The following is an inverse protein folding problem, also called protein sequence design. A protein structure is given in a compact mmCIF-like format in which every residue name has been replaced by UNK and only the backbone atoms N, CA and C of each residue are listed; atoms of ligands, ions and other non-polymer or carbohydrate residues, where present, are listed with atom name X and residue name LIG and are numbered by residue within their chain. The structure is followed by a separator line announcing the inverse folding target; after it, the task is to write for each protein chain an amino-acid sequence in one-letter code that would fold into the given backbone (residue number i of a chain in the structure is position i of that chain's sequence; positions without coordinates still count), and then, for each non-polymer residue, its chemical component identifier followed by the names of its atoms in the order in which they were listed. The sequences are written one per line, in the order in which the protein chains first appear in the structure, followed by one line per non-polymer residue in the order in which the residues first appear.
data_IF_181280696677
#
_entry.id   IF_181280696677
#
_cell.length_a   1.000
_cell.length_b   1.000
_cell.length_c   1.000
_cell.angle_alpha   90.00
_cell.angle_beta   90.00
_cell.angle_gamma   90.00
#
_symmetry.space_group_name_H-M   'P 1'
#
loop_
_entity.id
_entity.type
_entity.pdbx_description
1 polymer ?
#
# COMPACT_ATOMS: atom_id res chain seq x y z
N UNK A 1 -67.75 -36.76 -77.73
CA UNK A 1 -67.29 -36.36 -76.79
C UNK A 1 -65.64 -35.89 -76.89
N UNK A 2 -65.16 -34.42 -76.51
CA UNK A 2 -63.84 -33.76 -76.65
C UNK A 2 -63.39 -34.68 -75.53
N UNK A 3 -61.89 -35.16 -75.93
CA UNK A 3 -60.54 -35.26 -75.19
C UNK A 3 -60.02 -34.25 -74.42
N UNK A 4 -59.04 -34.70 -73.52
CA UNK A 4 -58.80 -33.48 -72.77
C UNK A 4 -57.09 -34.07 -72.54
N UNK A 5 -56.46 -33.19 -72.67
CA UNK A 5 -55.05 -33.44 -71.75
C UNK A 5 -54.93 -33.23 -70.04
N UNK A 6 -54.19 -34.03 -69.86
CA UNK A 6 -54.28 -34.21 -68.33
C UNK A 6 -53.87 -33.12 -67.38
N UNK A 7 -52.91 -32.63 -67.48
CA UNK A 7 -52.23 -31.48 -66.66
C UNK A 7 -52.63 -29.71 -67.05
N UNK A 8 -52.92 -29.86 -68.10
CA UNK A 8 -53.40 -28.39 -68.62
C UNK A 8 -54.76 -27.86 -69.27
N UNK A 9 -55.49 -29.53 -69.48
CA UNK A 9 -56.88 -29.48 -69.82
C UNK A 9 -57.20 -28.54 -71.32
N UNK A 10 -56.09 -28.92 -72.37
CA UNK A 10 -56.07 -28.90 -73.72
C UNK A 10 -56.84 -29.72 -74.45
N UNK A 11 -58.07 -29.17 -74.79
CA UNK A 11 -59.34 -29.94 -75.97
C UNK A 11 -57.80 -30.76 -77.12
N UNK A 12 -58.06 -31.54 -77.39
CA UNK A 12 -57.22 -32.56 -78.20
C UNK A 12 -58.59 -32.90 -79.26
N UNK A 13 -57.62 -32.35 -80.73
CA UNK A 13 -58.49 -32.37 -81.91
C UNK A 13 -59.21 -33.93 -81.91
N UNK A 14 -60.53 -33.24 -82.11
CA UNK A 14 -61.92 -34.46 -82.61
C UNK A 14 -61.36 -34.97 -84.12
N UNK A 15 -61.85 -36.31 -84.27
CA UNK A 15 -62.09 -36.94 -86.03
C UNK A 15 -62.98 -36.02 -86.67
N UNK A 16 -63.40 -35.47 -86.33
CA UNK A 16 -64.20 -34.74 -86.84
C UNK A 16 -63.96 -32.72 -87.24
N UNK A 17 -62.98 -32.71 -86.25
CA UNK A 17 -62.61 -31.09 -86.46
C UNK A 17 -61.16 -30.71 -87.61
N UNK A 18 -61.59 -29.98 -88.14
CA UNK A 18 -60.34 -29.47 -89.49
C UNK A 18 -59.45 -28.58 -88.45
N UNK A 19 -57.95 -29.17 -88.69
CA UNK A 19 -56.75 -28.62 -88.56
C UNK A 19 -56.35 -28.01 -89.58
N UNK A 20 -55.75 -26.76 -89.76
CA UNK A 20 -54.70 -26.59 -90.56
C UNK A 20 -53.43 -25.61 -90.03
N UNK A 21 -52.72 -26.27 -91.19
CA UNK A 21 -51.01 -25.72 -91.34
C UNK A 21 -50.60 -24.82 -90.13
N UNK A 22 -51.33 -23.59 -90.36
CA UNK A 22 -50.71 -22.37 -89.96
C UNK A 22 -51.21 -21.93 -88.97
N UNK A 23 -52.38 -22.83 -88.44
CA UNK A 23 -52.82 -22.46 -86.97
C UNK A 23 -51.97 -23.85 -85.69
N UNK A 24 -51.61 -24.55 -86.57
CA UNK A 24 -50.61 -25.84 -85.73
C UNK A 24 -49.26 -24.61 -85.83
N UNK A 25 -48.82 -24.23 -86.50
CA UNK A 25 -47.74 -23.58 -86.48
C UNK A 25 -47.66 -22.11 -85.66
N UNK A 26 -48.63 -21.55 -85.27
CA UNK A 26 -49.10 -20.43 -84.68
C UNK A 26 -49.11 -21.22 -82.87
N UNK A 27 -49.54 -22.37 -82.51
CA UNK A 27 -49.43 -22.93 -81.32
C UNK A 27 -48.03 -23.42 -81.18
N UNK A 28 -47.33 -23.84 -82.16
CA UNK A 28 -45.75 -24.55 -81.70
C UNK A 28 -44.78 -22.97 -81.26
N UNK A 29 -45.45 -21.80 -82.21
CA UNK A 29 -44.44 -20.41 -82.12
C UNK A 29 -45.54 -20.01 -80.45
N UNK A 30 -46.36 -20.24 -80.08
CA UNK A 30 -46.83 -20.31 -78.34
C UNK A 30 -46.10 -20.69 -77.99
N UNK A 31 -46.22 -21.95 -77.82
CA UNK A 31 -45.54 -23.11 -77.15
C UNK A 31 -43.84 -22.60 -76.69
N UNK A 32 -43.15 -22.73 -77.85
CA UNK A 32 -41.80 -21.89 -78.33
C UNK A 32 -41.52 -21.03 -76.93
N UNK A 33 -42.10 -19.57 -77.44
CA UNK A 33 -41.99 -18.46 -76.79
C UNK A 33 -42.16 -19.03 -74.84
N UNK A 34 -43.52 -19.42 -74.47
CA UNK A 34 -43.88 -20.06 -73.07
C UNK A 34 -42.75 -20.82 -72.15
N UNK A 35 -42.16 -21.62 -73.52
CA UNK A 35 -41.04 -22.79 -72.73
C UNK A 35 -40.01 -21.65 -72.43
N UNK A 36 -39.15 -20.51 -73.21
CA UNK A 36 -38.37 -19.91 -73.64
C UNK A 36 -38.40 -18.84 -72.03
N UNK A 37 -39.82 -18.07 -71.95
CA UNK A 37 -40.02 -17.62 -70.86
C UNK A 37 -39.87 -18.46 -69.41
N UNK A 38 -40.38 -20.02 -69.49
CA UNK A 38 -40.03 -20.38 -68.25
C UNK A 38 -38.66 -21.23 -67.99
N UNK A 39 -37.75 -21.16 -69.05
CA UNK A 39 -36.52 -21.45 -68.77
C UNK A 39 -35.58 -20.17 -68.28
N UNK A 40 -35.90 -18.98 -68.75
CA UNK A 40 -35.33 -17.71 -68.44
C UNK A 40 -35.96 -17.67 -66.49
N UNK A 41 -37.10 -17.72 -66.37
CA UNK A 41 -37.25 -17.58 -65.12
C UNK A 41 -36.57 -18.91 -63.99
N UNK A 42 -36.76 -20.17 -64.53
CA UNK A 42 -35.75 -21.12 -63.74
C UNK A 42 -34.26 -20.53 -63.51
N UNK A 43 -33.84 -20.22 -64.75
CA UNK A 43 -32.31 -19.89 -64.56
C UNK A 43 -31.91 -18.93 -63.96
N UNK A 44 -32.80 -17.41 -63.76
CA UNK A 44 -32.89 -16.54 -62.44
C UNK A 44 -33.25 -16.89 -60.85
N UNK A 45 -34.04 -17.96 -60.83
CA UNK A 45 -34.23 -18.44 -59.43
C UNK A 45 -33.22 -19.54 -59.07
N UNK A 46 -32.78 -19.96 -59.47
CA UNK A 46 -31.09 -20.64 -59.89
C UNK A 46 -29.79 -20.12 -59.39
N UNK A 47 -29.95 -19.15 -60.20
CA UNK A 47 -28.72 -18.00 -59.89
C UNK A 47 -28.95 -17.14 -58.33
N UNK A 48 -30.28 -16.69 -58.49
CA UNK A 48 -30.43 -16.33 -56.90
C UNK A 48 -30.39 -16.75 -55.89
N UNK A 49 -30.68 -18.24 -55.78
CA UNK A 49 -30.89 -19.97 -54.81
C UNK A 49 -29.03 -19.46 -54.35
N UNK A 50 -28.38 -19.87 -55.77
CA UNK A 50 -26.71 -20.11 -55.57
C UNK A 50 -26.06 -18.97 -54.69
N UNK A 51 -26.40 -17.41 -55.00
CA UNK A 51 -26.21 -15.96 -54.39
C UNK A 51 -26.62 -16.51 -52.73
N UNK A 52 -27.59 -16.61 -52.84
CA UNK A 52 -27.84 -16.68 -51.24
C UNK A 52 -27.10 -17.91 -50.52
N UNK A 53 -27.51 -19.00 -51.40
CA UNK A 53 -26.59 -20.14 -50.55
C UNK A 53 -24.60 -19.72 -50.12
N UNK A 54 -24.27 -18.82 -51.16
CA UNK A 54 -22.90 -18.79 -50.93
C UNK A 54 -22.63 -17.42 -49.50
N UNK A 55 -23.68 -16.74 -49.56
CA UNK A 55 -24.04 -16.13 -48.01
C UNK A 55 -24.09 -16.84 -47.30
N UNK A 56 -24.71 -17.75 -47.17
CA UNK A 56 -24.74 -18.68 -45.77
C UNK A 56 -24.04 -19.61 -45.22
N UNK A 57 -22.83 -20.04 -46.49
CA UNK A 57 -21.70 -20.92 -46.30
C UNK A 57 -21.05 -19.63 -45.91
N UNK A 58 -20.69 -18.40 -46.05
CA UNK A 58 -19.44 -17.49 -45.70
C UNK A 58 -20.32 -17.31 -44.23
N UNK A 59 -21.72 -16.86 -43.59
CA UNK A 59 -21.95 -16.81 -42.26
C UNK A 59 -21.81 -18.19 -41.40
N UNK A 60 -21.80 -19.18 -42.25
CA UNK A 60 -21.38 -20.58 -41.18
C UNK A 60 -20.28 -20.90 -41.47
N UNK A 61 -19.36 -20.33 -42.58
CA UNK A 61 -17.52 -20.12 -41.80
C UNK A 61 -16.88 -19.38 -41.18
N UNK A 62 -17.46 -18.57 -41.21
CA UNK A 62 -17.22 -17.39 -40.46
C UNK A 62 -17.70 -17.64 -38.74
N UNK A 63 -18.44 -19.10 -38.83
CA UNK A 63 -18.95 -19.48 -37.31
C UNK A 63 -19.58 -18.56 -36.97
N UNK A 64 -20.51 -17.91 -37.05
CA UNK A 64 -21.04 -16.94 -35.93
C UNK A 64 -20.31 -16.02 -35.38
N UNK A 65 -19.51 -15.70 -35.97
CA UNK A 65 -18.88 -14.78 -35.14
C UNK A 65 -19.30 -13.71 -34.74
N UNK A 66 -21.02 -13.67 -33.77
CA UNK A 66 -21.47 -12.72 -32.93
C UNK A 66 -20.53 -11.66 -31.83
N UNK A 67 -19.08 -12.00 -31.96
CA UNK A 67 -18.05 -11.94 -31.50
C UNK A 67 -17.58 -10.41 -31.58
N UNK A 68 -18.06 -9.98 -32.08
CA UNK A 68 -17.13 -8.32 -32.62
C UNK A 68 -17.60 -7.32 -32.48
N UNK A 69 -16.84 -6.80 -31.72
CA UNK A 69 -16.48 -5.32 -32.10
C UNK A 69 -14.93 -5.27 -31.82
N UNK A 70 -14.00 -6.11 -31.57
CA UNK A 70 -12.53 -6.49 -31.55
C UNK A 70 -12.01 -7.68 -31.56
N UNK A 71 -12.97 -8.92 -32.51
CA UNK A 71 -12.45 -10.21 -32.59
C UNK A 71 -11.94 -11.13 -31.48
N UNK A 72 -11.96 -10.48 -30.21
CA UNK A 72 -11.93 -11.51 -28.81
C UNK A 72 -12.92 -12.17 -28.76
N UNK A 73 -12.72 -13.46 -27.83
CA UNK A 73 -14.01 -14.11 -27.78
C UNK A 73 -14.55 -13.82 -26.50
N UNK A 74 -15.41 -13.99 -25.71
CA UNK A 74 -15.95 -13.95 -24.37
C UNK A 74 -14.98 -14.06 -23.51
N UNK A 75 -14.64 -15.21 -23.41
CA UNK A 75 -13.01 -16.16 -22.88
C UNK A 75 -12.05 -14.82 -22.41
N UNK A 76 -12.09 -14.39 -23.53
CA UNK A 76 -10.42 -13.30 -23.70
C UNK A 76 -10.80 -12.14 -22.78
N UNK A 77 -12.00 -11.81 -21.83
CA UNK A 77 -12.49 -11.15 -21.09
C UNK A 77 -12.61 -11.79 -19.34
N UNK A 78 -11.87 -10.88 -18.17
CA UNK A 78 -11.73 -11.28 -16.96
C UNK A 78 -13.90 -11.68 -16.71
N UNK A 79 -14.07 -12.16 -16.19
CA UNK A 79 -15.07 -12.23 -15.16
C UNK A 79 -15.52 -11.15 -14.62
N UNK A 80 -16.80 -10.91 -14.64
CA UNK A 80 -17.04 -10.05 -13.59
C UNK A 80 -16.89 -9.96 -12.12
N UNK A 81 -17.09 -10.88 -11.63
CA UNK A 81 -16.13 -11.23 -10.14
C UNK A 81 -15.20 -12.20 -10.27
N UNK A 82 -13.91 -12.09 -9.98
CA UNK A 82 -12.38 -12.23 -10.34
C UNK A 82 -11.77 -11.69 -8.94
N UNK A 83 -10.55 -12.44 -8.43
CA UNK A 83 -9.66 -12.32 -7.56
C UNK A 83 -7.95 -12.59 -7.78
N UNK A 84 -7.14 -11.40 -6.95
CA UNK A 84 -5.80 -12.27 -7.51
C UNK A 84 -4.84 -12.23 -6.02
N UNK A 85 -4.59 -13.76 -5.86
CA UNK A 85 -3.49 -13.70 -5.21
C UNK A 85 -2.24 -12.52 -4.90
N UNK A 86 -1.30 -12.16 -3.89
CA UNK A 86 -0.16 -11.13 -4.06
C UNK A 86 0.51 -11.93 -4.85
N UNK A 87 1.04 -12.92 -5.26
CA UNK A 87 2.02 -13.90 -6.47
C UNK A 87 1.47 -13.52 -7.97
N UNK A 88 -0.24 -13.32 -8.12
CA UNK A 88 -0.31 -12.83 -9.71
C UNK A 88 -0.14 -11.13 -10.07
N UNK A 89 0.21 -10.32 -9.09
CA UNK A 89 -0.08 -9.02 -9.07
C UNK A 89 2.04 -8.84 -9.70
N UNK A 90 2.65 -8.76 -10.89
CA UNK A 90 3.88 -8.35 -10.78
C UNK A 90 4.53 -7.39 -10.98
N UNK A 91 3.74 -6.51 -10.38
CA UNK A 91 4.32 -5.09 -9.51
C UNK A 91 3.83 -4.79 -8.57
N UNK A 92 3.54 -5.85 -7.55
CA UNK A 92 3.55 -5.67 -6.09
C UNK A 92 4.60 -5.16 -5.19
N UNK A 93 4.62 -4.15 -3.96
CA UNK A 93 5.77 -4.06 -4.09
C UNK A 93 6.19 -5.06 -2.83
N UNK A 94 7.71 -5.22 -2.90
CA UNK A 94 8.43 -6.25 -1.76
C UNK A 94 7.82 -5.48 -0.50
N UNK A 95 7.88 -4.46 -0.32
CA UNK A 95 7.14 -3.43 1.09
C UNK A 95 6.15 -2.78 1.13
N UNK A 96 5.29 -2.43 2.01
CA UNK A 96 4.27 -1.09 1.72
C UNK A 96 4.57 0.06 2.29
N UNK A 97 4.64 1.18 2.47
CA UNK A 97 5.44 2.20 3.23
C UNK A 97 5.28 2.08 4.85
N UNK A 98 4.21 1.22 5.18
CA UNK A 98 4.17 0.92 6.50
C UNK A 98 3.31 -0.45 6.07
N UNK A 99 3.70 -1.92 6.61
CA UNK A 99 3.37 -3.40 6.28
C UNK A 99 2.48 -3.09 8.21
N UNK A 100 1.58 -2.17 8.91
CA UNK A 100 0.78 -2.13 9.71
C UNK A 100 1.38 -2.40 10.95
N UNK A 101 2.77 -3.39 10.96
CA UNK A 101 3.62 -3.51 12.20
C UNK A 101 5.05 -2.38 12.47
N UNK A 102 5.24 -1.83 11.30
CA UNK A 102 6.66 -1.01 11.35
C UNK A 102 5.62 0.49 11.40
N UNK A 103 4.48 1.06 11.78
CA UNK A 103 4.04 1.84 12.00
C UNK A 103 4.36 2.56 13.02
N UNK A 104 4.93 2.43 13.93
CA UNK A 104 5.97 3.10 15.03
C UNK A 104 7.28 2.83 14.79
N UNK A 105 8.16 2.79 13.48
CA UNK A 105 9.15 3.10 13.56
C UNK A 105 9.85 4.32 12.16
N UNK A 106 10.52 5.29 12.25
CA UNK A 106 10.64 5.99 11.42
C UNK A 106 12.59 5.45 11.54
N UNK A 107 12.72 5.17 10.05
CA UNK A 107 13.50 4.58 9.70
C UNK A 107 14.32 3.32 10.50
N UNK A 108 13.86 2.89 11.34
CA UNK A 108 14.07 1.85 12.20
C UNK A 108 14.22 1.87 13.31
N UNK A 109 14.06 2.98 14.38
CA UNK A 109 14.08 3.36 15.19
C UNK A 109 13.04 3.33 16.48
N UNK A 110 13.06 2.45 17.36
CA UNK A 110 11.93 2.32 18.43
C UNK A 110 11.44 3.81 19.14
N UNK A 111 10.74 4.10 19.62
CA UNK A 111 10.19 5.31 20.62
C UNK A 111 11.28 5.58 21.57
N UNK A 112 11.95 4.34 22.22
CA UNK A 112 12.82 4.73 23.35
C UNK A 112 14.38 5.00 22.63
N UNK A 113 14.56 5.48 21.50
CA UNK A 113 15.24 6.31 20.72
C UNK A 113 14.92 7.96 20.52
N UNK A 114 13.62 8.07 20.95
CA UNK A 114 13.55 9.76 20.41
C UNK A 114 13.03 9.93 22.25
N UNK A 115 12.40 9.10 22.91
CA UNK A 115 12.49 9.45 24.39
C UNK A 115 13.67 10.11 25.11
N UNK A 116 14.30 11.72 24.92
CA UNK A 116 14.94 11.94 25.69
C UNK A 116 14.59 12.67 26.99
N UNK A 117 14.90 11.44 27.99
CA UNK A 117 14.86 12.27 29.50
C UNK A 117 13.58 12.47 30.42
N UNK A 118 12.66 11.20 30.10
CA UNK A 118 11.43 11.76 31.46
C UNK A 118 10.86 9.93 31.61
N UNK A 119 12.04 9.18 32.68
CA UNK A 119 11.10 8.21 33.44
C UNK A 119 10.99 9.04 34.74
N UNK A 120 9.48 9.13 34.92
CA UNK A 120 9.17 9.17 36.40
C UNK A 120 9.46 7.93 37.09
N UNK A 121 9.96 7.61 38.23
CA UNK A 121 9.94 6.78 39.03
C UNK A 121 10.58 5.51 38.52
N UNK A 122 11.27 5.05 37.49
CA UNK A 122 12.17 3.89 37.15
C UNK A 122 13.73 4.06 37.51
N UNK A 123 14.64 4.90 37.49
CA UNK A 123 16.26 5.48 37.50
C UNK A 123 16.62 4.74 38.83
N UNK A 124 17.25 3.92 38.87
CA UNK A 124 18.29 3.97 39.60
C UNK A 124 19.63 4.50 39.94
N UNK A 125 19.39 5.74 40.50
CA UNK A 125 20.42 6.77 41.04
C UNK A 125 21.52 6.13 41.56
N UNK A 126 21.41 5.45 42.22
CA UNK A 126 23.20 4.43 42.49
C UNK A 126 23.63 3.79 41.17
N UNK A 127 23.23 3.34 40.47
CA UNK A 127 23.65 2.26 39.08
C UNK A 127 24.71 3.55 38.61
N UNK A 128 26.09 3.41 38.68
CA UNK A 128 26.65 4.66 37.84
C UNK A 128 26.90 3.71 36.14
N UNK A 129 26.33 2.53 35.99
CA UNK A 129 26.73 2.30 34.68
C UNK A 129 25.66 2.38 33.44
N UNK A 130 24.51 3.30 34.21
CA UNK A 130 23.35 3.75 33.51
C UNK A 130 23.63 4.74 31.80
N UNK A 131 23.34 3.63 30.51
CA UNK A 131 24.10 4.43 29.43
C UNK A 131 23.45 5.66 29.03
N UNK A 132 22.53 5.99 29.51
CA UNK A 132 22.13 7.54 29.15
C UNK A 132 21.68 8.83 30.10
N UNK A 133 22.43 10.21 29.67
CA UNK A 133 21.89 11.01 30.85
C UNK A 133 20.82 11.11 30.89
N UNK A 134 20.26 11.47 32.44
CA UNK A 134 19.13 11.45 32.75
C UNK A 134 18.65 12.38 33.55
N UNK A 135 16.99 13.00 33.99
CA UNK A 135 17.09 13.93 34.87
C UNK A 135 15.90 13.25 35.65
N UNK A 136 15.86 13.01 36.64
CA UNK A 136 15.14 12.57 37.67
C UNK A 136 15.10 13.16 39.08
N UNK A 137 13.63 12.91 40.13
CA UNK A 137 13.30 13.16 41.28
C UNK A 137 13.33 12.29 42.39
N UNK A 138 13.62 12.34 43.06
CA UNK A 138 14.47 11.45 44.46
C UNK A 138 14.28 11.97 45.59
N UNK A 139 13.94 10.97 46.61
CA UNK A 139 13.62 11.49 48.11
C UNK A 139 14.26 9.90 49.02
N UNK A 140 14.80 10.59 50.49
CA UNK A 140 14.43 9.36 51.43
C UNK A 140 15.61 8.42 50.59
N UNK A 141 16.54 8.36 49.49
CA UNK A 141 17.57 7.21 49.02
C UNK A 141 18.64 7.51 50.26
N UNK A 142 19.43 6.27 50.79
CA UNK A 142 20.66 6.59 51.64
C UNK A 142 22.04 7.03 50.54
N UNK A 143 21.55 7.02 49.44
CA UNK A 143 22.66 7.27 48.23
C UNK A 143 22.66 8.90 48.01
N UNK A 144 21.42 9.48 48.85
CA UNK A 144 21.74 11.24 48.19
C UNK A 144 22.48 12.05 49.42
N UNK A 145 22.63 12.80 49.26
CA UNK A 145 22.91 14.03 50.20
C UNK A 145 22.48 14.33 51.57
N UNK A 146 21.08 14.02 51.47
CA UNK A 146 20.44 13.63 53.06
C UNK A 146 18.45 12.85 52.36
N UNK A 147 17.81 13.30 53.78
CA UNK A 147 16.77 12.77 53.52
C UNK A 147 15.68 13.40 52.70
N UNK A 148 16.17 14.40 51.58
CA UNK A 148 15.33 15.65 51.45
C UNK A 148 15.16 15.39 49.61
N UNK A 149 14.07 16.49 49.26
CA UNK A 149 13.63 16.37 47.55
C UNK A 149 15.09 16.78 46.55
N UNK A 150 15.32 15.93 46.16
CA UNK A 150 16.36 16.30 44.95
C UNK A 150 15.85 16.27 43.59
N UNK A 151 16.20 17.29 42.63
CA UNK A 151 16.67 16.98 41.57
C UNK A 151 17.34 16.76 41.15
N UNK A 152 17.87 15.27 40.10
CA UNK A 152 19.80 14.77 40.22
C UNK A 152 19.40 14.68 38.12
N UNK A 153 20.84 15.79 38.13
CA UNK A 153 20.94 15.50 36.84
C UNK A 153 22.19 14.42 36.44
N UNK A 154 22.33 13.21 35.37
CA UNK A 154 23.57 12.39 35.75
C UNK A 154 23.77 12.72 34.01
N UNK A 155 25.55 12.72 34.00
CA UNK A 155 26.39 12.66 32.86
C UNK A 155 26.95 11.43 32.58
N UNK A 156 26.76 10.64 31.85
CA UNK A 156 27.79 9.36 31.98
C UNK A 156 29.19 10.04 30.96
N UNK A 157 29.94 8.82 31.41
CA UNK A 157 31.30 9.20 30.68
C UNK A 157 31.03 8.72 28.76
N UNK A 158 31.50 8.81 27.88
CA UNK A 158 31.42 8.22 26.91
C UNK A 158 31.75 6.32 26.71
N UNK A 159 31.86 5.90 27.87
CA UNK A 159 32.34 4.73 27.94
C UNK A 159 31.69 4.14 29.19
N UNK A 160 29.89 3.70 29.01
CA UNK A 160 29.60 3.63 29.54
C UNK A 160 28.88 2.53 30.50
N UNK A 161 29.64 1.23 29.80
CA UNK A 161 30.13 -0.08 30.48
C UNK A 161 31.33 0.05 31.80
N UNK A 162 31.99 1.17 31.75
CA UNK A 162 33.25 1.40 32.92
C UNK A 162 32.32 2.15 33.73
N UNK A 163 31.70 2.50 34.22
CA UNK A 163 30.78 3.45 35.31
C UNK A 163 31.22 4.77 35.78
N UNK A 164 31.98 5.36 34.97
CA UNK A 164 32.63 6.54 34.93
C UNK A 164 31.61 7.41 34.50
N UNK A 165 30.99 8.79 35.45
CA UNK A 165 29.98 9.66 35.62
C UNK A 165 30.44 10.62 36.46
N UNK A 166 29.64 11.65 36.28
CA UNK A 166 28.83 12.68 37.18
C UNK A 166 27.51 12.94 37.35
N UNK A 167 27.06 12.97 38.67
CA UNK A 167 25.86 13.45 39.22
C UNK A 167 25.88 14.40 39.80
N UNK A 168 24.94 15.54 39.73
CA UNK A 168 24.34 17.26 40.27
C UNK A 168 23.21 16.78 40.71
N UNK A 169 22.87 17.06 42.27
CA UNK A 169 21.96 17.10 42.66
C UNK A 169 21.36 18.43 43.13
N UNK A 170 20.29 19.17 43.07
CA UNK A 170 19.83 20.36 43.03
C UNK A 170 18.54 20.30 44.24
N UNK A 171 17.97 20.43 45.28
CA UNK A 171 17.45 20.65 46.59
C UNK A 171 16.01 20.95 45.67
N UNK A 172 14.41 20.35 45.82
CA UNK A 172 13.67 20.97 45.66
C UNK A 172 12.97 21.72 46.31
N UNK A 173 12.90 21.66 47.56
CA UNK A 173 11.87 22.53 48.55
C UNK A 173 12.02 23.69 49.33
N UNK A 174 13.45 23.23 50.08
CA UNK A 174 14.12 24.05 51.44
C UNK A 174 15.81 24.26 50.93
N UNK A 175 15.94 24.94 50.90
CA UNK A 175 16.83 25.29 50.98
C UNK A 175 17.98 25.45 49.16
N UNK A 176 18.21 26.37 48.62
CA UNK A 176 19.11 26.29 47.42
C UNK A 176 20.58 25.70 47.52
N UNK A 177 20.24 24.13 47.79
CA UNK A 177 21.64 23.67 48.04
C UNK A 177 21.69 22.62 46.65
N UNK A 178 22.88 22.77 46.17
CA UNK A 178 23.53 21.87 45.19
C UNK A 178 24.88 21.13 45.60
N UNK A 179 24.47 20.06 45.34
CA UNK A 179 25.72 18.99 45.57
C UNK A 179 26.02 18.15 44.21
N UNK A 180 27.48 17.91 43.93
CA UNK A 180 27.45 16.97 43.11
C UNK A 180 28.72 15.69 43.29
N UNK A 181 28.31 14.66 42.89
CA UNK A 181 29.66 14.09 42.83
C UNK A 181 29.97 13.01 41.81
N UNK A 182 30.86 12.33 41.69
CA UNK A 182 31.86 11.87 40.68
C UNK A 182 32.19 10.26 40.91
N UNK A 183 31.40 9.47 39.91
CA UNK A 183 32.21 7.80 40.12
C UNK A 183 33.44 7.67 39.60
N UNK A 184 33.96 6.70 40.63
CA UNK A 184 35.30 5.75 40.17
C UNK A 184 35.12 4.56 39.51
N UNK A 185 35.05 4.42 38.29
CA UNK A 185 34.63 3.59 37.76
C UNK A 185 33.18 2.58 38.42
N UNK A 186 32.91 1.77 39.21
CA UNK A 186 31.78 1.03 39.56
C UNK A 186 31.05 1.88 41.15
N UNK A 187 31.87 2.59 41.59
CA UNK A 187 31.85 2.91 42.80
C UNK A 187 31.45 4.66 42.98
N UNK A 188 30.74 5.55 43.22
CA UNK A 188 29.92 6.89 43.27
C UNK A 188 30.77 7.17 44.64
N UNK A 189 31.43 8.24 44.62
CA UNK A 189 32.81 9.06 45.41
C UNK A 189 31.42 9.81 46.33
N UNK A 190 31.68 9.97 47.47
CA UNK A 190 30.42 11.29 48.18
C UNK A 190 30.29 12.48 47.57
N UNK A 191 29.16 12.79 48.36
CA UNK A 191 28.67 14.25 47.71
C UNK A 191 29.30 14.82 48.35
N UNK A 192 29.45 15.94 47.33
CA UNK A 192 30.28 17.13 47.41
C UNK A 192 29.22 18.49 47.91
N UNK A 193 28.93 18.89 48.81
CA UNK A 193 28.08 20.69 49.03
C UNK A 193 28.92 21.55 47.75
N UNK A 194 28.13 22.75 47.28
CA UNK A 194 28.61 23.13 46.38
C UNK A 194 28.56 24.65 47.29
N UNK A 195 29.09 25.31 47.96
CA UNK A 195 29.46 26.70 48.48
C UNK A 195 28.82 27.41 47.70
N UNK A 196 27.93 28.24 48.54
CA UNK A 196 28.00 29.94 47.98
C UNK A 196 27.66 30.76 49.22
N UNK A 197 27.23 32.22 48.88
CA UNK A 197 27.33 33.35 50.02
C UNK A 197 26.29 33.03 51.24
N UNK A 198 25.34 32.29 50.97
CA UNK A 198 24.00 31.62 51.65
C UNK A 198 24.65 30.35 52.62
N UNK A 199 25.55 29.38 52.08
CA UNK A 199 25.56 28.61 53.16
C UNK A 199 27.46 28.37 53.06
N UNK A 200 28.38 29.51 52.73
CA UNK A 200 29.36 29.78 53.40
C UNK A 200 29.23 30.56 54.64
N UNK A 201 29.63 29.84 55.31
CA UNK A 201 30.06 30.65 56.79
C UNK A 201 31.00 31.63 56.66
N UNK A 202 31.05 33.06 56.31
CA UNK A 202 32.49 33.73 56.34
C UNK A 202 32.97 33.20 57.49
N UNK A 203 34.60 32.57 57.58
CA UNK A 203 35.56 32.76 58.72
C UNK A 203 35.27 34.18 58.78
N UNK A 204 34.92 34.64 60.05
CA UNK A 204 35.42 36.10 60.49
C UNK A 204 36.63 35.62 60.94
N UNK A 205 37.48 36.48 60.23
CA UNK A 205 38.79 36.91 60.68
C UNK A 205 38.02 38.06 61.95
N UNK A 206 39.17 37.08 63.05
CA UNK A 206 38.91 38.00 64.27
C UNK A 206 40.32 38.79 64.08
N UNK A 207 40.22 40.23 63.78
CA UNK A 207 41.10 41.33 63.18
C UNK A 207 42.39 40.77 64.29
N UNK A 208 43.28 40.77 63.87
CA UNK A 208 44.37 40.57 64.44
C UNK A 208 44.62 41.23 65.20
N UNK A 209 45.10 41.19 66.14
CA UNK A 209 45.27 42.15 67.57
C UNK A 209 46.65 43.20 66.34
N UNK A 210 46.27 44.71 66.71
CA UNK A 210 46.86 45.46 65.82
C UNK A 210 48.45 45.05 65.68
N UNK A 211 48.94 44.74 64.54
CA UNK A 211 50.23 44.22 64.55
C UNK A 211 51.12 42.87 64.26
N UNK A 212 49.91 42.16 63.89
CA UNK A 212 50.14 40.87 63.42
C UNK A 212 50.51 40.77 61.53
N UNK A 213 51.67 40.71 60.94
CA UNK A 213 51.83 40.92 59.35
C UNK A 213 52.57 39.51 58.52
N UNK A 214 51.66 38.57 59.76
CA UNK A 214 51.52 37.16 58.72
C UNK A 214 50.82 37.37 57.63
N UNK A 215 51.00 37.39 56.03
CA UNK A 215 50.42 37.37 54.96
C UNK A 215 49.48 35.68 54.94
N UNK A 216 48.42 35.81 55.12
CA UNK A 216 47.43 34.58 54.73
C UNK A 216 47.31 34.59 53.05
N UNK A 217 48.26 34.14 51.75
CA UNK A 217 47.62 33.60 50.59
C UNK A 217 46.78 32.39 50.79
N UNK A 218 45.79 32.12 50.81
CA UNK A 218 45.05 31.16 50.55
C UNK A 218 44.94 30.77 48.58
N UNK A 219 45.44 29.67 48.26
CA UNK A 219 45.07 29.07 46.82
C UNK A 219 44.02 28.40 47.08
#
# INVERSE_FOLDING_TARGET
MANYTKNYNLKNPAASDFVNVDDMNGNFSIIDQEMKKIAEVANGVSSQLSEKANIIQELVDSKGKADTLDGKHASDFALTNHNHTKTQITDFPTSLPANGGNADTVDGHHESHFVRSRDYGGIDVSLTTYPYPYMTDVSGLVTMPDTGWWHVIYVPHSNYGAGYGCQIAVSLNTENKTFFRSSLGTTWNPWNLVYHNGNSKPVAIQPSAPGDTSSLWVY
#
